data_IF_888381150613
#
_entry.id   IF_888381150613
#
_cell.length_a   1.000
_cell.length_b   1.000
_cell.length_c   1.000
_cell.angle_alpha   90.00
_cell.angle_beta   90.00
_cell.angle_gamma   90.00
#
_symmetry.space_group_name_H-M   'P 1'
#
loop_
_entity.id
_entity.type
_entity.pdbx_description
1 polymer ?
#
# COMPACT_ATOMS: atom_id res chain seq x y z
N UNK A 1 -14.78 -8.46 59.13
CA UNK A 1 -15.37 -7.63 57.70
C UNK A 1 -14.69 -6.79 56.93
N UNK A 2 -13.57 -5.60 57.81
CA UNK A 2 -12.70 -4.42 57.53
C UNK A 2 -11.51 -5.01 57.33
N UNK A 3 -11.03 -6.05 57.36
CA UNK A 3 -9.44 -6.55 57.44
C UNK A 3 -9.36 -7.02 55.91
N UNK A 4 -10.88 -7.95 55.89
CA UNK A 4 -11.19 -9.02 54.73
C UNK A 4 -11.23 -8.28 53.03
N UNK A 5 -11.99 -6.89 53.76
CA UNK A 5 -12.60 -5.82 52.09
C UNK A 5 -11.26 -4.97 51.77
N UNK A 6 -10.26 -5.08 53.27
CA UNK A 6 -9.03 -3.94 53.12
C UNK A 6 -7.73 -5.26 52.38
N UNK A 7 -7.98 -6.35 52.10
CA UNK A 7 -7.08 -7.44 51.94
C UNK A 7 -7.45 -7.34 50.18
N UNK A 8 -9.00 -7.74 50.25
CA UNK A 8 -9.83 -7.86 48.97
C UNK A 8 -9.45 -6.76 47.97
N UNK A 9 -9.46 -5.48 48.60
CA UNK A 9 -9.33 -3.98 47.69
C UNK A 9 -7.62 -4.02 47.02
N UNK A 10 -6.88 -4.11 48.24
CA UNK A 10 -5.25 -4.35 48.02
C UNK A 10 -4.52 -5.39 47.10
N UNK A 11 -5.95 -6.48 46.45
CA UNK A 11 -4.83 -7.38 45.99
C UNK A 11 -5.62 -7.21 44.48
N UNK A 12 -6.75 -6.73 44.34
CA UNK A 12 -7.69 -6.17 43.09
C UNK A 12 -6.75 -4.77 42.38
N UNK A 13 -6.37 -3.38 43.47
CA UNK A 13 -5.60 -2.33 43.08
C UNK A 13 -4.38 -3.33 42.25
N UNK A 14 -3.55 -4.46 43.03
CA UNK A 14 -2.74 -4.66 42.72
C UNK A 14 -2.58 -5.75 41.37
N UNK A 15 -3.47 -5.86 41.01
CA UNK A 15 -3.73 -6.56 39.86
C UNK A 15 -3.88 -5.41 38.61
N UNK A 16 -4.93 -4.43 39.11
CA UNK A 16 -4.88 -3.44 38.00
C UNK A 16 -3.53 -2.46 37.79
N UNK A 17 -2.64 -2.64 38.97
CA UNK A 17 -1.24 -1.95 38.47
C UNK A 17 -0.88 -2.61 37.62
N UNK A 18 -0.43 -3.96 37.99
CA UNK A 18 -0.17 -5.00 37.07
C UNK A 18 -0.54 -4.87 35.52
N UNK A 19 -1.81 -4.90 35.15
CA UNK A 19 -2.71 -4.60 33.95
C UNK A 19 -1.78 -3.50 33.17
N UNK A 20 -2.04 -1.91 33.74
CA UNK A 20 -1.65 -1.19 33.39
C UNK A 20 -0.15 -0.69 33.05
N UNK A 21 0.97 -1.41 34.11
CA UNK A 21 2.74 -1.21 33.48
C UNK A 21 2.60 -2.39 32.70
N UNK A 22 2.25 -3.35 32.64
CA UNK A 22 2.36 -4.44 30.91
C UNK A 22 1.96 -3.56 29.67
N UNK A 23 0.30 -3.05 29.54
CA UNK A 23 0.31 -2.32 28.71
C UNK A 23 0.67 -0.78 28.42
N UNK A 24 0.94 -0.46 29.27
CA UNK A 24 2.25 1.13 29.34
C UNK A 24 3.03 0.64 28.42
N UNK A 25 4.33 -0.32 29.06
CA UNK A 25 5.55 -0.95 28.70
C UNK A 25 5.18 -1.51 27.10
N UNK A 26 4.03 -2.04 26.37
CA UNK A 26 3.67 -3.09 25.19
C UNK A 26 3.38 -1.59 24.65
N UNK A 27 2.59 -0.36 24.69
CA UNK A 27 2.44 0.65 24.25
C UNK A 27 3.70 1.64 23.86
N UNK A 28 4.49 1.81 24.78
CA UNK A 28 5.96 2.02 24.76
C UNK A 28 6.96 1.23 23.38
N UNK A 29 6.80 0.01 23.50
CA UNK A 29 7.50 -0.91 22.56
C UNK A 29 6.95 -0.82 20.75
N UNK A 30 5.00 0.39 20.97
CA UNK A 30 5.04 0.25 19.61
C UNK A 30 4.57 1.73 19.15
N UNK A 31 5.26 2.44 19.72
CA UNK A 31 6.00 4.23 19.91
C UNK A 31 7.10 3.67 18.89
N UNK A 32 7.48 3.48 18.55
CA UNK A 32 9.33 2.67 17.82
C UNK A 32 9.20 2.85 16.35
N UNK A 33 8.19 2.79 15.50
CA UNK A 33 8.24 2.48 14.26
C UNK A 33 6.96 3.03 13.47
N UNK A 34 6.71 4.53 13.97
CA UNK A 34 5.81 5.15 13.00
C UNK A 34 6.65 6.10 12.21
N UNK A 35 7.35 5.20 10.71
CA UNK A 35 7.96 6.09 9.81
C UNK A 35 6.59 7.31 9.32
N UNK A 36 7.17 8.58 9.50
CA UNK A 36 7.00 9.53 9.33
C UNK A 36 6.96 9.25 7.57
N UNK A 37 5.75 9.10 6.72
CA UNK A 37 5.69 9.14 5.49
C UNK A 37 6.30 9.84 4.60
N UNK A 38 7.60 9.33 3.91
CA UNK A 38 8.39 10.76 2.82
C UNK A 38 7.34 11.34 1.79
N UNK A 39 7.56 12.67 1.91
CA UNK A 39 7.29 13.58 1.15
C UNK A 39 5.77 13.75 0.67
N UNK A 40 4.57 14.42 1.58
CA UNK A 40 3.75 15.14 0.41
C UNK A 40 4.24 15.69 -0.37
N UNK A 41 3.16 15.29 -1.29
CA UNK A 41 2.46 15.69 -2.65
C UNK A 41 2.47 17.06 -2.75
N UNK A 42 3.45 17.38 -3.39
CA UNK A 42 3.51 19.31 -3.04
C UNK A 42 2.37 19.54 -4.58
N UNK A 43 1.14 20.33 -4.27
CA UNK A 43 0.19 20.08 -5.64
C UNK A 43 0.30 21.90 -5.14
N UNK A 44 -0.49 23.17 -6.59
CA UNK A 44 -0.57 24.12 -6.67
C UNK A 44 -1.35 24.43 -7.15
N UNK A 45 -2.60 25.56 -6.91
CA UNK A 45 -3.32 26.20 -7.95
C UNK A 45 -3.03 26.61 -9.06
N UNK A 46 -3.36 26.09 -10.37
CA UNK A 46 -2.93 26.81 -11.61
C UNK A 46 -2.93 28.87 -11.85
N UNK A 47 -2.48 29.46 -11.97
CA UNK A 47 -2.52 30.51 -11.96
C UNK A 47 -3.36 31.29 -13.51
N UNK A 48 -4.20 32.50 -13.74
CA UNK A 48 -4.75 32.88 -14.66
C UNK A 48 -3.75 32.83 -16.00
N UNK A 49 -2.50 33.14 -15.75
CA UNK A 49 -1.40 33.00 -16.92
C UNK A 49 -1.35 31.99 -17.69
N UNK A 50 -1.34 30.71 -16.43
CA UNK A 50 -1.38 29.04 -16.80
C UNK A 50 -1.90 28.91 -17.54
N UNK A 51 -3.51 28.99 -17.14
CA UNK A 51 -4.85 28.41 -18.27
C UNK A 51 -4.49 29.10 -18.87
N UNK A 52 -4.38 30.52 -19.29
CA UNK A 52 -4.33 30.47 -20.57
C UNK A 52 -3.51 30.10 -21.81
N UNK A 53 -2.04 30.38 -21.37
CA UNK A 53 -0.88 29.77 -21.83
C UNK A 53 -1.05 27.81 -21.84
N UNK A 54 -2.23 27.26 -20.58
CA UNK A 54 -2.22 25.88 -21.69
C UNK A 54 -3.56 25.94 -22.73
N UNK A 55 -4.52 27.04 -22.72
CA UNK A 55 -5.94 26.87 -23.70
C UNK A 55 -4.77 27.41 -24.99
N UNK A 56 -4.01 28.04 -24.92
CA UNK A 56 -3.38 28.47 -26.32
C UNK A 56 -2.15 27.18 -26.98
N UNK A 57 -1.64 26.23 -25.90
CA UNK A 57 -0.94 25.46 -26.80
C UNK A 57 -1.38 24.04 -27.06
N UNK A 58 -3.19 24.00 -26.41
CA UNK A 58 -3.87 23.15 -26.81
C UNK A 58 -4.58 23.56 -28.03
N UNK A 59 -5.18 24.77 -28.28
CA UNK A 59 -5.55 25.35 -29.67
C UNK A 59 -4.85 25.19 -31.00
N UNK A 60 -3.54 25.23 -30.47
CA UNK A 60 -2.54 25.03 -31.87
C UNK A 60 -2.60 23.65 -31.56
N UNK A 61 -2.08 23.07 -30.80
CA UNK A 61 -2.14 21.50 -30.79
C UNK A 61 -3.46 20.52 -32.12
N UNK A 62 -4.64 21.59 -31.40
CA UNK A 62 -5.68 20.90 -32.26
C UNK A 62 -5.70 21.45 -33.70
N UNK A 63 -5.24 22.41 -33.94
CA UNK A 63 -4.91 23.29 -35.21
C UNK A 63 -4.27 22.07 -36.24
N UNK A 64 -2.71 21.93 -35.70
CA UNK A 64 -2.15 20.49 -36.33
C UNK A 64 -2.37 19.40 -36.35
N UNK A 65 -3.51 18.82 -35.60
CA UNK A 65 -3.88 17.63 -35.34
C UNK A 65 -4.87 17.55 -36.77
N UNK A 66 -5.86 18.69 -37.23
CA UNK A 66 -7.01 18.68 -37.78
C UNK A 66 -5.51 18.96 -39.62
N UNK A 67 -4.94 19.26 -39.44
CA UNK A 67 -4.10 19.84 -40.69
C UNK A 67 -3.68 18.86 -41.26
N UNK A 68 -3.32 17.77 -40.11
CA UNK A 68 -2.39 16.52 -40.49
C UNK A 68 -3.00 14.70 -40.73
N UNK A 69 -4.54 14.88 -40.53
CA UNK A 69 -5.20 13.79 -40.33
C UNK A 69 -4.40 12.91 -39.22
N UNK A 70 -4.27 13.32 -38.23
CA UNK A 70 -3.17 12.80 -37.06
C UNK A 70 -5.09 12.10 -36.04
N UNK A 71 -5.40 10.70 -36.03
CA UNK A 71 -6.29 10.32 -35.46
C UNK A 71 -5.99 10.43 -33.57
N UNK A 72 -5.26 11.49 -32.87
CA UNK A 72 -4.63 12.02 -32.02
C UNK A 72 -5.75 12.58 -30.80
N UNK A 73 -5.68 11.72 -29.76
CA UNK A 73 -7.14 12.03 -28.48
C UNK A 73 -6.03 12.95 -27.54
N UNK A 74 -6.63 14.53 -28.42
CA UNK A 74 -6.29 15.43 -27.27
C UNK A 74 -6.73 15.63 -26.04
N UNK A 75 -5.88 16.33 -25.00
CA UNK A 75 -6.34 16.76 -23.60
C UNK A 75 -7.32 17.37 -23.95
N UNK A 76 -8.54 17.22 -23.36
CA UNK A 76 -9.94 17.84 -22.80
C UNK A 76 -9.28 18.79 -21.84
N UNK A 77 -9.99 20.13 -21.60
CA UNK A 77 -9.97 21.06 -20.64
C UNK A 77 -10.19 20.52 -19.57
N UNK A 78 -9.99 20.40 -17.95
CA UNK A 78 -10.53 19.29 -17.24
C UNK A 78 -11.63 20.47 -16.47
N UNK A 79 -12.72 19.92 -16.71
CA UNK A 79 -13.89 19.98 -15.87
C UNK A 79 -13.87 20.25 -14.14
N UNK A 80 -13.07 19.37 -13.97
CA UNK A 80 -13.17 19.02 -12.51
C UNK A 80 -12.05 18.97 -11.80
N UNK A 81 -10.62 19.56 -12.41
CA UNK A 81 -9.15 19.25 -11.64
C UNK A 81 -8.50 20.89 -11.89
N UNK A 82 -8.68 21.35 -10.61
CA UNK A 82 -7.73 22.57 -10.45
C UNK A 82 -6.51 22.47 -9.98
N UNK A 83 -5.69 21.77 -10.31
CA UNK A 83 -4.47 21.20 -9.36
C UNK A 83 -3.51 20.77 -10.42
N UNK A 84 -2.44 21.61 -10.04
CA UNK A 84 -1.16 20.81 -10.90
C UNK A 84 -0.09 20.66 -10.09
N UNK A 85 -0.41 18.88 -10.27
CA UNK A 85 1.24 17.93 -9.32
C UNK A 85 2.49 18.04 -9.72
N UNK A 86 3.09 18.02 -8.56
CA UNK A 86 4.45 17.99 -8.91
C UNK A 86 5.25 16.94 -8.69
N UNK A 87 6.03 16.14 -9.56
CA UNK A 87 5.83 14.41 -9.42
C UNK A 87 7.40 14.54 -9.71
N UNK A 88 8.43 13.57 -9.72
CA UNK A 88 9.53 13.32 -9.70
C UNK A 88 10.35 11.75 -10.38
N UNK A 89 9.31 11.46 -11.26
CA UNK A 89 9.75 10.59 -11.97
C UNK A 89 10.49 10.61 -13.52
N UNK A 90 10.33 9.12 -13.92
CA UNK A 90 11.36 8.88 -15.17
C UNK A 90 10.35 9.17 -16.44
N UNK A 91 10.90 9.67 -17.60
CA UNK A 91 9.79 9.53 -19.06
C UNK A 91 9.84 8.77 -19.61
N UNK A 92 9.14 7.87 -19.85
CA UNK A 92 9.54 6.88 -21.33
C UNK A 92 8.80 7.07 -22.32
N UNK A 93 9.49 6.92 -23.79
CA UNK A 93 8.42 7.55 -25.12
C UNK A 93 8.93 5.53 -26.26
N UNK A 94 7.41 5.56 -26.51
CA UNK A 94 7.22 4.21 -27.40
C UNK A 94 6.84 5.42 -28.62
N UNK A 95 7.37 4.99 -29.72
CA UNK A 95 7.23 5.41 -31.38
C UNK A 95 5.84 4.17 -31.73
N UNK A 96 4.80 4.84 -32.39
CA UNK A 96 3.73 4.09 -32.93
C UNK A 96 3.80 4.46 -34.22
N UNK A 97 3.87 3.30 -35.24
CA UNK A 97 4.09 3.54 -36.77
C UNK A 97 2.78 3.45 -37.25
N UNK A 98 2.43 4.99 -37.27
CA UNK A 98 1.01 5.11 -37.99
C UNK A 98 1.13 5.91 -39.73
N UNK A 99 -0.16 5.75 -40.02
CA UNK A 99 -0.07 5.47 -42.10
C UNK A 99 0.73 6.41 -42.35
N UNK A 100 0.87 7.82 -41.85
CA UNK A 100 1.99 8.95 -42.43
C UNK A 100 3.17 9.46 -41.51
N UNK A 101 3.42 8.68 -40.49
CA UNK A 101 4.78 9.13 -39.81
C UNK A 101 4.80 7.77 -38.29
N UNK A 102 6.15 8.09 -37.72
CA UNK A 102 6.09 7.70 -36.41
C UNK A 102 5.64 8.84 -35.26
N UNK A 103 4.86 8.40 -34.68
CA UNK A 103 3.95 9.34 -33.62
C UNK A 103 4.78 8.41 -32.28
N UNK A 104 5.29 9.79 -31.69
CA UNK A 104 5.45 9.49 -30.21
C UNK A 104 4.42 9.73 -28.72
N UNK A 105 4.42 8.13 -28.43
CA UNK A 105 3.50 8.50 -27.17
C UNK A 105 4.43 8.18 -25.88
N UNK A 106 4.15 9.74 -24.78
CA UNK A 106 4.77 9.43 -23.72
C UNK A 106 4.33 8.90 -22.34
N UNK A 107 4.75 8.23 -21.65
CA UNK A 107 4.45 7.30 -20.10
C UNK A 107 4.88 8.21 -18.78
N UNK A 108 4.66 8.31 -18.22
CA UNK A 108 4.74 8.15 -16.61
C UNK A 108 4.40 7.09 -15.63
N UNK A 109 5.63 6.27 -15.58
CA UNK A 109 5.21 5.26 -14.11
C UNK A 109 3.90 3.95 -14.88
N UNK A 110 4.13 3.86 -16.51
CA UNK A 110 3.57 3.28 -17.28
C UNK A 110 1.94 4.01 -17.82
N UNK A 111 1.79 4.91 -17.18
CA UNK A 111 0.65 5.69 -17.51
C UNK A 111 0.74 7.00 -18.57
N UNK A 112 0.02 7.05 -19.60
CA UNK A 112 0.22 7.65 -20.72
C UNK A 112 0.02 9.05 -20.57
N UNK A 113 0.60 9.53 -21.00
CA UNK A 113 1.05 11.66 -20.44
C UNK A 113 0.88 12.18 -22.12
N UNK A 114 0.18 13.34 -22.14
CA UNK A 114 0.35 14.17 -23.27
C UNK A 114 2.02 15.54 -22.90
N UNK A 115 2.88 15.26 -23.55
CA UNK A 115 3.78 16.13 -23.85
C UNK A 115 3.38 17.01 -24.33
N UNK A 116 3.28 18.58 -24.57
CA UNK A 116 3.58 19.39 -25.85
C UNK A 116 5.02 19.48 -26.29
N UNK A 117 4.96 19.39 -27.66
CA UNK A 117 6.38 19.38 -28.68
C UNK A 117 7.60 20.11 -28.06
N UNK A 118 7.37 21.36 -27.49
CA UNK A 118 8.39 22.56 -26.82
C UNK A 118 8.98 22.16 -25.61
N UNK A 119 8.34 21.36 -25.01
CA UNK A 119 9.03 20.12 -23.55
C UNK A 119 9.48 18.76 -24.31
N UNK A 120 9.73 18.53 -25.12
CA UNK A 120 10.63 17.40 -25.30
C UNK A 120 11.67 17.40 -25.25
N UNK A 121 12.68 18.43 -25.66
CA UNK A 121 14.16 18.91 -25.62
C UNK A 121 14.55 18.59 -24.30
N UNK A 122 13.79 19.10 -23.12
CA UNK A 122 14.38 19.19 -21.55
C UNK A 122 13.89 17.82 -21.13
N UNK A 123 13.62 16.71 -22.25
CA UNK A 123 13.53 15.05 -21.34
C UNK A 123 15.00 14.67 -20.50
N UNK A 124 15.21 14.44 -19.00
CA UNK A 124 16.29 13.66 -18.67
C UNK A 124 15.79 12.58 -17.73
N UNK A 125 17.42 11.66 -17.65
CA UNK A 125 16.75 10.64 -16.64
C UNK A 125 15.88 10.39 -15.68
N UNK A 126 15.82 11.83 -14.90
CA UNK A 126 14.83 11.67 -13.66
C UNK A 126 14.48 12.84 -13.64
N UNK A 127 12.84 13.39 -13.96
CA UNK A 127 12.52 14.51 -14.39
C UNK A 127 11.59 14.75 -13.34
N UNK A 128 11.62 16.19 -12.71
CA UNK A 128 10.88 17.29 -11.99
C UNK A 128 9.54 17.72 -13.02
N UNK A 129 8.14 17.01 -12.77
CA UNK A 129 7.32 17.19 -13.71
C UNK A 129 6.22 17.81 -13.11
N UNK A 130 5.66 18.41 -13.37
CA UNK A 130 4.42 19.41 -13.24
C UNK A 130 3.18 18.91 -13.93
N UNK A 131 2.16 18.06 -13.46
CA UNK A 131 1.41 17.72 -14.28
C UNK A 131 0.10 17.88 -13.95
N UNK A 132 -0.73 18.07 -14.87
CA UNK A 132 -2.19 18.47 -14.81
C UNK A 132 -3.10 17.34 -15.19
N UNK A 133 -4.01 16.78 -14.19
CA UNK A 133 -4.81 16.17 -14.43
C UNK A 133 -6.04 16.39 -15.31
N UNK A 134 -6.12 16.16 -16.89
CA UNK A 134 -7.69 16.66 -17.51
C UNK A 134 -8.60 15.11 -17.58
N UNK A 135 -9.87 16.01 -17.89
CA UNK A 135 -10.86 14.26 -18.35
C UNK A 135 -10.84 13.70 -19.27
N UNK A 136 -9.36 13.39 -19.76
CA UNK A 136 -8.78 12.42 -20.55
C UNK A 136 -7.53 11.96 -20.50
N UNK A 137 -6.75 12.60 -21.01
CA UNK A 137 -4.92 12.14 -20.67
C UNK A 137 -4.36 13.42 -19.58
N UNK A 138 -3.62 13.14 -18.50
CA UNK A 138 -2.95 14.15 -18.10
C UNK A 138 -2.19 14.76 -18.80
N UNK A 139 -1.76 16.01 -18.78
CA UNK A 139 -0.98 16.86 -19.44
C UNK A 139 0.55 17.55 -18.72
N UNK A 140 1.25 17.45 -19.02
CA UNK A 140 2.49 17.95 -18.78
C UNK A 140 2.33 19.84 -18.94
N UNK A 141 2.60 20.36 -17.75
CA UNK A 141 2.52 22.01 -17.38
C UNK A 141 3.59 22.31 -17.23
N UNK A 142 4.84 21.54 -16.62
CA UNK A 142 6.04 21.97 -16.60
C UNK A 142 6.83 20.50 -16.57
N UNK A 143 8.31 20.88 -17.14
CA UNK A 143 9.37 19.91 -17.14
C UNK A 143 10.68 20.62 -16.69
N UNK A 144 11.13 20.05 -15.56
CA UNK A 144 12.54 20.24 -15.03
C UNK A 144 12.59 21.48 -14.65
N UNK A 145 11.74 22.14 -14.45
CA UNK A 145 11.79 23.61 -13.73
C UNK A 145 11.53 24.48 -15.32
N UNK A 146 10.78 24.23 -16.52
CA UNK A 146 10.45 25.05 -17.38
C UNK A 146 9.10 24.94 -17.30
N UNK A 147 8.41 25.89 -17.95
CA UNK A 147 6.49 26.09 -17.83
C UNK A 147 6.22 26.54 -19.18
N UNK A 148 4.92 25.85 -19.38
CA UNK A 148 4.73 26.28 -20.75
C UNK A 148 4.27 27.79 -21.24
N UNK A 149 4.14 28.63 -20.56
CA UNK A 149 4.19 30.05 -19.93
C UNK A 149 5.40 30.55 -20.86
N UNK A 150 6.75 29.88 -20.64
CA UNK A 150 7.60 30.70 -21.37
C UNK A 150 7.77 30.52 -22.72
N UNK A 151 6.70 29.80 -23.13
CA UNK A 151 6.71 29.31 -24.57
C UNK A 151 5.87 29.60 -25.37
N UNK A 152 4.76 30.93 -24.77
CA UNK A 152 3.51 31.53 -25.22
C UNK A 152 4.28 32.01 -26.98
N UNK A 153 5.38 32.94 -27.15
CA UNK A 153 5.13 34.17 -28.15
C UNK A 153 6.08 34.19 -29.60
N UNK A 154 7.25 32.86 -29.51
CA UNK A 154 7.60 32.60 -30.72
C UNK A 154 7.96 31.39 -31.18
N UNK A 155 7.36 30.59 -30.55
CA UNK A 155 8.35 29.38 -30.73
C UNK A 155 6.97 28.50 -31.77
N UNK A 156 7.08 29.23 -32.99
CA UNK A 156 6.06 28.83 -34.25
C UNK A 156 7.00 27.13 -34.22
N UNK A 157 5.40 26.04 -34.14
CA UNK A 157 5.81 24.67 -34.72
C UNK A 157 7.60 23.97 -34.80
N UNK A 158 7.49 24.05 -33.37
CA UNK A 158 8.67 22.59 -33.53
C UNK A 158 8.32 21.38 -33.98
N UNK A 159 8.23 21.20 -35.34
CA UNK A 159 8.29 20.10 -36.21
C UNK A 159 8.59 18.78 -35.68
N UNK A 160 7.91 18.16 -35.18
CA UNK A 160 8.65 16.53 -34.71
C UNK A 160 9.59 16.11 -35.07
N UNK A 161 10.56 16.20 -34.48
CA UNK A 161 12.02 15.95 -35.46
C UNK A 161 12.28 14.52 -35.79
N UNK A 162 11.92 14.20 -36.89
CA UNK A 162 12.61 12.76 -36.73
C UNK A 162 14.21 12.84 -36.47
N UNK A 163 14.55 12.61 -35.07
CA UNK A 163 15.82 12.54 -34.59
C UNK A 163 15.94 10.72 -35.25
N UNK A 164 16.75 10.61 -36.13
CA UNK A 164 17.13 9.54 -36.78
C UNK A 164 18.21 9.18 -35.64
N UNK A 165 17.61 8.22 -34.50
CA UNK A 165 18.52 7.77 -33.60
C UNK A 165 18.08 6.23 -33.90
N UNK A 166 19.45 5.63 -34.55
CA UNK A 166 18.86 4.28 -34.63
C UNK A 166 18.59 3.04 -33.78
N UNK A 167 18.11 3.63 -32.90
CA UNK A 167 18.05 2.48 -31.71
C UNK A 167 16.64 1.63 -31.72
N UNK A 168 17.11 0.34 -31.58
CA UNK A 168 15.89 -0.86 -32.39
C UNK A 168 14.76 -0.63 -31.26
N UNK A 169 13.86 -0.31 -32.09
CA UNK A 169 12.52 0.05 -30.86
C UNK A 169 12.12 -1.38 -31.10
N UNK A 170 12.19 -2.46 -30.32
CA UNK A 170 11.70 -3.56 -29.81
C UNK A 170 10.08 -3.64 -29.46
N UNK A 171 9.12 -2.99 -30.54
CA UNK A 171 7.73 -3.55 -30.08
C UNK A 171 7.45 -5.23 -29.80
N UNK A 172 7.73 -5.84 -28.75
CA UNK A 172 7.52 -7.22 -28.96
C UNK A 172 6.33 -7.17 -28.62
N UNK A 173 5.06 -7.45 -29.43
CA UNK A 173 4.13 -8.05 -28.98
C UNK A 173 4.31 -9.75 -28.15
N UNK A 174 4.45 -9.12 -26.83
CA UNK A 174 4.98 -10.27 -26.14
C UNK A 174 4.11 -11.26 -25.89
N UNK A 175 3.70 -12.50 -27.01
CA UNK A 175 3.33 -13.46 -26.85
C UNK A 175 3.66 -14.21 -25.81
N UNK A 176 2.83 -14.35 -25.08
CA UNK A 176 2.75 -15.05 -23.58
C UNK A 176 3.94 -16.08 -23.11
N UNK A 177 4.89 -16.43 -23.94
CA UNK A 177 6.06 -17.32 -22.82
C UNK A 177 5.28 -17.31 -21.66
N UNK A 178 4.74 -18.87 -21.20
CA UNK A 178 5.01 -19.05 -19.99
C UNK A 178 6.34 -18.17 -18.93
N UNK A 179 5.97 -17.25 -18.57
CA UNK A 179 6.87 -16.76 -17.58
C UNK A 179 7.54 -18.01 -16.91
N UNK A 180 8.75 -18.69 -16.81
CA UNK A 180 8.71 -19.72 -16.28
C UNK A 180 8.29 -19.80 -14.59
N UNK A 181 7.67 -20.30 -14.47
CA UNK A 181 7.63 -20.71 -12.92
C UNK A 181 7.59 -21.63 -12.54
N UNK A 182 8.59 -21.76 -11.58
CA UNK A 182 9.08 -22.83 -10.97
C UNK A 182 8.48 -23.38 -9.80
N UNK A 183 7.51 -24.33 -9.88
CA UNK A 183 6.89 -24.53 -8.28
C UNK A 183 8.01 -25.07 -8.05
N UNK A 184 8.30 -24.32 -6.36
CA UNK A 184 9.56 -25.08 -5.77
C UNK A 184 8.98 -26.17 -4.38
N UNK A 185 7.40 -26.27 -4.76
CA UNK A 185 6.91 -27.33 -3.26
C UNK A 185 5.89 -26.38 -2.69
N UNK A 186 5.53 -27.36 -1.47
CA UNK A 186 4.25 -26.66 -0.59
C UNK A 186 5.30 -26.88 0.90
N UNK A 187 5.31 -25.80 1.81
CA UNK A 187 5.48 -25.80 3.07
C UNK A 187 4.38 -25.48 3.99
N UNK A 188 4.93 -25.75 5.27
CA UNK A 188 3.55 -25.61 5.79
C UNK A 188 3.91 -24.18 6.80
N UNK A 189 3.07 -23.83 7.20
CA UNK A 189 2.63 -21.70 8.06
C UNK A 189 3.55 -21.74 9.01
N UNK A 190 4.14 -20.95 9.37
CA UNK A 190 5.33 -20.77 10.60
C UNK A 190 4.17 -20.50 11.74
N UNK A 191 4.60 -20.74 13.20
CA UNK A 191 3.98 -20.15 14.53
C UNK A 191 3.97 -18.33 14.03
N UNK A 192 4.75 -18.10 13.78
CA UNK A 192 4.78 -16.75 13.81
C UNK A 192 3.37 -15.69 12.83
N UNK A 193 3.61 -16.23 11.70
CA UNK A 193 2.78 -15.97 10.76
C UNK A 193 1.31 -16.49 10.47
N UNK A 194 0.69 -17.67 11.40
CA UNK A 194 -0.22 -18.00 12.10
C UNK A 194 -0.83 -16.96 12.93
N UNK A 195 -0.08 -16.55 14.29
CA UNK A 195 -0.62 -15.21 14.75
C UNK A 195 -0.69 -14.03 14.33
N UNK A 196 -0.68 -13.66 13.34
CA UNK A 196 -0.77 -12.70 12.41
C UNK A 196 -2.26 -12.63 12.49
N UNK A 197 -2.61 -13.82 11.29
CA UNK A 197 -3.85 -13.86 10.70
C UNK A 197 -5.20 -14.25 12.30
N UNK A 198 -4.47 -14.99 13.16
CA UNK A 198 -5.77 -15.46 14.11
C UNK A 198 -5.45 -14.80 15.56
N UNK A 199 -6.71 -13.78 15.45
CA UNK A 199 -6.34 -12.75 16.76
C UNK A 199 -7.22 -13.59 18.02
N UNK A 200 -6.46 -14.20 18.86
CA UNK A 200 -6.77 -15.24 19.75
C UNK A 200 -7.40 -14.19 21.32
N UNK A 201 -7.80 -12.70 20.65
CA UNK A 201 -7.50 -11.63 22.09
C UNK A 201 -8.79 -12.05 22.81
N UNK A 202 -10.27 -12.44 22.38
CA UNK A 202 -11.42 -12.22 22.70
C UNK A 202 -11.28 -13.50 23.93
N UNK A 203 -11.25 -14.39 23.86
CA UNK A 203 -11.62 -15.44 24.53
C UNK A 203 -10.38 -15.30 25.94
N UNK A 204 -9.25 -14.95 25.59
CA UNK A 204 -8.58 -14.17 26.72
C UNK A 204 -9.36 -12.87 27.85
N UNK A 205 -9.48 -11.94 26.74
CA UNK A 205 -10.17 -10.79 27.44
C UNK A 205 -11.34 -11.16 28.12
N UNK A 206 -12.54 -11.52 27.44
CA UNK A 206 -13.41 -12.36 28.26
C UNK A 206 -13.31 -13.10 29.34
N UNK A 207 -12.31 -14.04 29.62
CA UNK A 207 -11.96 -14.69 30.80
C UNK A 207 -11.88 -13.85 31.44
N UNK A 208 -10.74 -12.66 31.55
CA UNK A 208 -10.41 -12.03 32.36
C UNK A 208 -11.29 -11.24 33.28
N UNK A 209 -11.68 -10.47 32.33
CA UNK A 209 -13.35 -9.87 33.00
C UNK A 209 -14.44 -10.56 33.16
N UNK A 210 -14.72 -11.89 33.00
CA UNK A 210 -15.47 -12.57 33.72
C UNK A 210 -14.80 -12.52 35.24
N UNK A 211 -13.46 -13.29 35.20
CA UNK A 211 -12.83 -13.31 36.43
C UNK A 211 -12.54 -12.34 37.84
N UNK A 212 -12.50 -10.59 36.84
CA UNK A 212 -12.56 -9.89 37.43
C UNK A 212 -13.91 -9.50 38.08
N UNK A 213 -15.06 -9.63 37.14
CA UNK A 213 -16.50 -9.38 37.95
C UNK A 213 -16.90 -10.38 38.91
N UNK A 214 -16.53 -11.89 39.06
CA UNK A 214 -17.30 -13.00 39.78
C UNK A 214 -16.23 -12.48 40.94
N UNK A 215 -14.73 -11.93 41.12
CA UNK A 215 -14.29 -11.72 42.10
C UNK A 215 -14.91 -10.07 42.92
N UNK A 216 -15.54 -9.57 42.03
CA UNK A 216 -15.90 -8.22 42.62
C UNK A 216 -17.45 -8.24 43.23
N UNK A 217 -18.14 -9.53 42.84
CA UNK A 217 -19.51 -10.67 43.40
C UNK A 217 -19.24 -10.77 44.83
N UNK A 218 -17.96 -10.80 44.66
CA UNK A 218 -17.67 -12.04 45.83
C UNK A 218 -17.72 -11.19 47.36
N UNK A 219 -17.57 -10.08 47.11
CA UNK A 219 -17.45 -9.25 48.45
C UNK A 219 -18.54 -9.12 49.02
N UNK A 220 -19.70 -8.83 48.22
CA UNK A 220 -21.15 -8.84 48.86
C UNK A 220 -21.78 -9.88 49.00
N UNK A 221 -20.97 -10.73 49.23
CA UNK A 221 -21.81 -12.24 49.51
C UNK A 221 -21.47 -12.65 50.90
N UNK A 222 -22.29 -13.95 51.47
CA UNK A 222 -21.83 -14.73 53.21
C UNK A 222 -20.82 -15.30 53.05
N UNK A 223 -20.11 -15.31 54.26
CA UNK A 223 -18.34 -15.66 54.47
C UNK A 223 -18.12 -16.97 53.91
N UNK A 224 -19.43 -18.33 53.77
CA UNK A 224 -19.01 -19.02 53.28
C UNK A 224 -18.89 -19.32 51.55
N UNK A 225 -19.76 -18.55 51.44
CA UNK A 225 -20.08 -18.65 49.57
C UNK A 225 -18.80 -17.54 49.66
N UNK A 226 -17.92 -16.28 50.01
CA UNK A 226 -16.95 -15.58 49.87
C UNK A 226 -15.82 -16.46 49.29
N UNK A 227 -15.57 -17.71 49.83
CA UNK A 227 -13.99 -18.22 49.62
C UNK A 227 -14.39 -18.90 48.20
N UNK A 228 -15.29 -19.88 47.75
CA UNK A 228 -15.31 -20.73 46.69
C UNK A 228 -15.77 -19.31 45.57
N UNK A 229 -16.43 -18.39 45.38
CA UNK A 229 -16.31 -17.63 44.30
C UNK A 229 -15.14 -16.74 44.38
N UNK A 230 -13.98 -16.69 45.20
CA UNK A 230 -12.61 -16.17 44.97
C UNK A 230 -11.68 -17.43 44.77
N UNK A 231 -12.04 -18.62 44.83
CA UNK A 231 -11.25 -19.74 43.66
C UNK A 231 -11.69 -19.54 42.48
N UNK A 232 -13.40 -19.48 42.31
CA UNK A 232 -13.92 -19.64 40.89
C UNK A 232 -13.16 -18.00 40.26
N UNK A 233 -13.37 -16.99 40.51
CA UNK A 233 -12.94 -16.07 39.94
C UNK A 233 -10.92 -15.93 39.63
N UNK A 234 -10.26 -16.53 40.74
CA UNK A 234 -8.83 -16.66 40.37
C UNK A 234 -8.85 -17.72 39.00
N UNK A 235 -9.63 -18.79 39.13
CA UNK A 235 -9.79 -19.90 38.97
C UNK A 235 -9.82 -19.49 37.02
N UNK A 236 -10.45 -18.65 36.74
CA UNK A 236 -10.67 -17.53 35.15
C UNK A 236 -9.89 -16.74 34.71
N UNK A 237 -9.24 -16.53 36.02
CA UNK A 237 -8.35 -15.12 35.71
C UNK A 237 -6.87 -15.83 35.64
N UNK A 238 -6.70 -16.73 35.75
CA UNK A 238 -5.21 -17.40 35.82
C UNK A 238 -5.11 -17.65 34.30
N UNK A 239 -6.65 -18.37 33.85
CA UNK A 239 -6.24 -18.85 32.27
C UNK A 239 -6.06 -17.73 31.32
N UNK A 240 -6.92 -16.70 31.73
CA UNK A 240 -6.97 -15.62 30.70
C UNK A 240 -5.92 -15.05 30.88
N UNK A 241 -5.24 -14.61 31.56
CA UNK A 241 -3.70 -14.43 31.85
C UNK A 241 -2.80 -15.19 31.01
N UNK A 242 -2.66 -16.48 31.73
CA UNK A 242 -1.70 -17.27 30.64
C UNK A 242 -2.33 -17.20 28.88
N UNK A 243 -3.70 -17.40 28.55
CA UNK A 243 -3.19 -17.01 27.07
C UNK A 243 -3.38 -16.16 26.37
N UNK A 244 -3.29 -14.65 27.22
CA UNK A 244 -2.69 -13.53 26.64
C UNK A 244 -1.60 -13.55 26.77
N UNK A 245 -0.75 -14.18 27.28
CA UNK A 245 0.95 -14.48 27.29
C UNK A 245 1.36 -15.25 26.41
N UNK A 246 0.89 -16.38 26.05
CA UNK A 246 1.09 -17.32 25.22
C UNK A 246 -0.04 -17.90 24.03
N UNK A 247 -0.12 -17.35 22.77
CA UNK A 247 -0.93 -17.31 22.43
C UNK A 247 -1.01 -19.19 22.04
N UNK A 248 -1.88 -19.81 22.29
CA UNK A 248 -2.16 -21.05 21.67
C UNK A 248 -2.24 -21.30 20.34
N UNK A 249 -1.51 -21.54 19.58
CA UNK A 249 -0.95 -22.55 18.17
C UNK A 249 -1.64 -23.12 18.07
N UNK A 250 -2.93 -23.65 17.41
CA UNK A 250 -3.37 -25.12 17.07
C UNK A 250 -2.47 -25.42 15.85
N UNK A 251 -1.46 -26.41 15.69
CA UNK A 251 -0.49 -27.48 15.01
C UNK A 251 -1.55 -27.55 13.96
N UNK A 252 -2.90 -28.03 13.85
CA UNK A 252 -3.60 -28.53 13.28
C UNK A 252 -4.26 -27.77 12.08
N UNK A 253 -4.27 -26.43 12.35
CA UNK A 253 -4.96 -25.34 11.58
C UNK A 253 -3.69 -24.50 10.97
N UNK A 254 -2.46 -24.84 10.83
CA UNK A 254 -1.27 -24.53 10.11
C UNK A 254 -1.62 -24.71 8.69
N UNK A 255 -1.66 -23.57 7.73
CA UNK A 255 -1.99 -23.26 6.70
C UNK A 255 -0.93 -23.97 5.58
N UNK A 256 -1.18 -24.74 4.73
CA UNK A 256 -0.04 -25.24 3.33
C UNK A 256 0.26 -23.85 2.25
N UNK A 257 1.89 -23.27 2.60
CA UNK A 257 1.98 -22.16 1.77
C UNK A 257 2.57 -22.86 0.39
N UNK A 258 2.61 -22.61 -0.60
CA UNK A 258 2.94 -22.70 -2.19
C UNK A 258 4.11 -21.70 -2.50
N UNK A 259 5.15 -22.60 -2.45
CA UNK A 259 6.56 -21.98 -3.01
C UNK A 259 7.05 -22.44 -4.51
N UNK A 260 6.55 -20.77 -4.89
CA UNK A 260 7.18 -20.34 -6.62
C UNK A 260 7.77 -19.76 -6.69
N UNK A 261 8.70 -19.95 -7.69
CA UNK A 261 10.04 -19.15 -8.51
C UNK A 261 9.11 -18.44 -9.76
N UNK A 262 9.47 -17.17 -10.10
CA UNK A 262 9.68 -16.79 -11.12
C UNK A 262 9.64 -15.11 -10.92
N UNK A 263 9.26 -14.25 -12.28
CA UNK A 263 9.05 -13.67 -12.59
C UNK A 263 7.66 -12.55 -12.24
N UNK A 264 7.61 -11.71 -11.07
CA UNK A 264 6.36 -10.85 -10.83
C UNK A 264 6.12 -10.30 -11.47
N UNK A 265 4.99 -9.18 -12.40
CA UNK A 265 5.34 -8.66 -13.43
C UNK A 265 3.68 -8.08 -12.79
N UNK A 266 3.92 -6.41 -12.60
CA UNK A 266 3.05 -5.74 -12.53
C UNK A 266 2.19 -5.24 -13.98
N UNK A 267 0.86 -5.32 -13.74
CA UNK A 267 -0.02 -5.39 -14.65
C UNK A 267 -0.98 -4.08 -14.11
N UNK A 268 -1.39 -2.62 -15.10
CA UNK A 268 -1.82 -1.90 -15.17
C UNK A 268 -2.90 -1.76 -16.47
N UNK A 269 -4.05 -1.84 -16.23
CA UNK A 269 -5.40 -1.41 -17.14
C UNK A 269 -5.01 -0.14 -17.43
N UNK A 270 -4.83 0.04 -18.79
CA UNK A 270 -4.67 1.21 -19.64
C UNK A 270 -5.66 1.86 -19.31
N UNK A 271 -6.24 3.48 -18.96
CA UNK A 271 -7.46 3.96 -19.30
C UNK A 271 -8.23 4.54 -18.21
N UNK A 272 -8.11 4.26 -16.93
CA UNK A 272 -9.49 4.52 -15.96
C UNK A 272 -8.28 5.96 -14.74
N UNK A 273 -8.50 6.69 -14.55
CA UNK A 273 -8.31 7.91 -13.62
C UNK A 273 -8.47 7.18 -12.49
N UNK A 274 -9.14 6.34 -11.75
CA UNK A 274 -9.33 6.17 -10.33
C UNK A 274 -8.50 5.68 -9.71
N UNK A 275 -7.05 6.54 -8.72
CA UNK A 275 -6.39 5.90 -7.81
C UNK A 275 -6.60 5.37 -7.16
N UNK A 276 -7.89 4.57 -7.25
CA UNK A 276 -8.42 3.56 -6.39
C UNK A 276 -7.98 2.02 -7.09
N UNK A 277 -7.46 1.89 -8.32
CA UNK A 277 -7.30 0.85 -8.75
C UNK A 277 -5.78 0.03 -8.49
N UNK A 278 -5.87 -0.62 -7.01
CA UNK A 278 -4.50 -1.57 -7.03
C UNK A 278 -4.47 -2.24 -8.26
N UNK A 279 -3.20 -1.38 -8.54
CA UNK A 279 -2.21 -2.55 -8.91
C UNK A 279 -2.02 -3.52 -9.30
N UNK A 280 -2.66 -4.43 -10.17
CA UNK A 280 -2.71 -5.92 -9.75
C UNK A 280 -1.15 -6.64 -10.09
N UNK A 281 -0.59 -7.28 -9.44
CA UNK A 281 0.92 -7.88 -9.39
C UNK A 281 0.54 -9.60 -9.49
N UNK A 282 0.89 -9.74 -11.21
CA UNK A 282 0.18 -11.36 -11.08
C UNK A 282 1.39 -12.03 -11.36
N UNK A 283 1.70 -13.20 -11.05
CA UNK A 283 3.06 -14.51 -10.99
C UNK A 283 2.74 -15.16 -12.33
N UNK A 284 3.23 -15.23 -13.88
CA UNK A 284 3.16 -16.04 -14.72
C UNK A 284 1.26 -16.23 -14.67
N UNK A 285 0.21 -15.15 -14.29
CA UNK A 285 -1.30 -15.69 -14.72
C UNK A 285 -1.86 -15.43 -13.80
N UNK A 286 -1.75 -15.61 -12.30
CA UNK A 286 -1.68 -15.59 -11.15
C UNK A 286 -1.75 -14.32 -10.19
N UNK A 287 -2.73 -13.45 -10.16
CA UNK A 287 -2.74 -12.59 -9.22
C UNK A 287 -2.54 -12.75 -7.48
N UNK A 288 -1.68 -11.90 -7.49
CA UNK A 288 -0.91 -11.96 -6.16
C UNK A 288 -1.45 -10.48 -4.98
N UNK A 289 -1.88 -11.21 -3.82
CA UNK A 289 -2.63 -10.27 -3.04
C UNK A 289 -1.40 -9.98 -2.33
N UNK A 290 -1.19 -8.72 -2.09
CA UNK A 290 -0.43 -8.42 -1.01
C UNK A 290 -0.40 -7.75 0.19
N UNK A 291 -0.34 -7.65 1.30
CA UNK A 291 -0.58 -6.93 2.44
C UNK A 291 -0.16 -5.30 1.86
N UNK A 292 -1.46 -4.32 2.76
CA UNK A 292 -1.27 -3.09 2.31
C UNK A 292 0.04 -2.35 2.37
N UNK A 293 0.74 -2.62 3.65
CA UNK A 293 1.67 -2.41 4.37
C UNK A 293 2.59 -2.35 3.32
N UNK A 294 3.11 -3.31 2.45
CA UNK A 294 4.07 -3.78 1.37
C UNK A 294 4.55 -3.11 0.45
N UNK A 295 2.91 -1.96 0.15
CA UNK A 295 3.04 -1.45 -1.65
C UNK A 295 3.99 -0.64 -1.59
N UNK A 296 4.48 0.30 -1.38
CA UNK A 296 5.78 0.88 -1.52
C UNK A 296 7.23 0.23 -1.63
N UNK A 297 7.52 -1.23 -1.49
CA UNK A 297 8.59 -1.57 -1.30
C UNK A 297 8.36 -2.99 -2.50
N UNK A 298 7.35 -2.76 -2.92
CA UNK A 298 7.30 -3.80 -4.20
C UNK A 298 7.76 -3.51 -5.36
N UNK A 299 8.65 -2.12 -5.68
CA UNK A 299 8.98 -1.50 -6.79
C UNK A 299 10.72 -2.35 -6.65
N UNK A 300 11.23 -2.75 -5.95
CA UNK A 300 12.43 -2.86 -5.62
C UNK A 300 12.84 -4.65 -6.13
N UNK A 301 11.49 -5.51 -6.18
CA UNK A 301 11.97 -6.77 -6.47
C UNK A 301 10.83 -7.10 -7.89
N UNK A 302 10.11 -6.10 -8.22
CA UNK A 302 9.65 -6.63 -9.24
C UNK A 302 10.48 -6.46 -10.91
N UNK A 303 10.42 -7.67 -11.51
CA UNK A 303 10.60 -7.99 -12.62
C UNK A 303 12.34 -8.31 -12.81
N UNK A 304 12.27 -8.97 -11.61
CA UNK A 304 13.02 -9.90 -11.49
C UNK A 304 13.19 -11.70 -11.14
N UNK A 305 13.77 -12.47 -11.00
CA UNK A 305 13.53 -13.87 -10.82
C UNK A 305 13.54 -13.42 -9.15
N UNK A 306 12.49 -14.00 -8.60
CA UNK A 306 12.12 -14.03 -7.50
C UNK A 306 11.39 -15.17 -6.72
N UNK A 307 12.04 -15.94 -5.76
CA UNK A 307 11.01 -16.76 -4.80
C UNK A 307 9.90 -16.38 -3.97
N UNK A 308 8.50 -16.35 -4.73
CA UNK A 308 7.18 -16.08 -3.79
C UNK A 308 6.82 -17.12 -3.05
N UNK A 309 6.55 -17.23 -2.09
CA UNK A 309 5.68 -17.82 -0.79
C UNK A 309 4.31 -17.22 -0.72
N UNK A 310 3.18 -18.04 -1.33
CA UNK A 310 1.62 -17.58 -1.40
C UNK A 310 1.19 -18.41 -0.48
N UNK A 311 -0.20 -17.74 0.64
CA UNK A 311 -1.29 -19.31 -0.07
C UNK A 311 -2.11 -19.92 -1.01
N UNK A 312 -2.61 -20.68 -0.35
CA UNK A 312 -3.65 -21.01 -1.83
C UNK A 312 -4.92 -20.18 -1.99
N UNK A 313 -5.25 -19.33 -1.33
CA UNK A 313 -5.84 -18.09 -1.56
C UNK A 313 -5.18 -16.81 -2.47
N UNK A 314 -3.85 -17.31 -2.88
CA UNK A 314 -3.11 -16.11 -3.73
C UNK A 314 -2.45 -14.95 -2.30
N UNK A 315 -2.55 -14.87 -1.74
CA UNK A 315 -2.43 -14.29 -0.44
C UNK A 315 -0.68 -14.23 -0.31
N UNK A 316 0.08 -13.03 -0.35
CA UNK A 316 1.36 -13.75 -0.20
C UNK A 316 1.95 -13.42 1.11
N UNK A 317 3.15 -14.23 1.45
CA UNK A 317 3.75 -14.33 2.69
C UNK A 317 4.91 -14.03 2.78
N UNK A 318 5.81 -14.19 1.51
CA UNK A 318 6.74 -13.82 1.16
C UNK A 318 7.17 -13.48 -0.33
N UNK A 319 8.02 -12.74 -0.47
CA UNK A 319 8.67 -12.07 -1.78
C UNK A 319 10.61 -11.81 -1.39
N UNK A 320 10.80 -12.79 -2.34
CA UNK A 320 12.26 -12.45 -2.28
C UNK A 320 13.23 -12.35 -1.13
N UNK A 321 14.07 -11.49 -0.97
CA UNK A 321 15.10 -11.33 0.48
C UNK A 321 14.59 -10.51 1.53
N UNK A 322 13.40 -9.06 1.44
CA UNK A 322 13.06 -8.19 2.06
C UNK A 322 11.92 -8.27 2.37
N UNK A 323 11.05 -9.02 1.86
CA UNK A 323 9.85 -8.97 2.32
C UNK A 323 9.53 -10.50 2.55
N UNK A 324 8.63 -10.41 4.04
CA UNK A 324 8.65 -11.69 4.88
C UNK A 324 8.02 -11.16 5.91
N UNK A 325 6.67 -11.84 6.09
CA UNK A 325 6.01 -11.56 7.22
C UNK A 325 6.13 -12.83 8.48
N UNK A 326 7.11 -13.36 7.97
CA UNK A 326 8.22 -14.42 9.30
C UNK A 326 8.95 -13.01 10.14
N UNK A 327 9.80 -12.84 8.73
CA UNK A 327 10.73 -11.89 9.56
C UNK A 327 10.43 -10.22 10.00
N UNK A 328 8.96 -9.85 9.85
CA UNK A 328 8.57 -8.52 9.71
C UNK A 328 7.63 -8.86 11.41
N UNK A 329 6.68 -9.88 11.85
CA UNK A 329 6.22 -10.59 12.94
C UNK A 329 7.19 -10.78 13.95
N UNK A 330 8.56 -11.16 13.90
CA UNK A 330 9.85 -10.87 14.56
C UNK A 330 10.29 -9.69 15.04
N UNK A 331 10.29 -8.89 14.06
CA UNK A 331 10.98 -7.83 13.97
C UNK A 331 10.02 -6.48 14.32
N UNK A 332 8.59 -6.13 14.40
CA UNK A 332 7.86 -5.67 14.25
C UNK A 332 6.68 -6.36 15.17
N UNK A 333 6.54 -6.78 15.83
CA UNK A 333 5.61 -8.00 16.55
C UNK A 333 3.49 -7.21 16.35
N UNK A 334 3.45 -7.23 15.22
CA UNK A 334 2.50 -6.47 15.40
C UNK A 334 0.69 -6.94 16.13
N UNK A 335 0.77 -6.46 17.03
CA UNK A 335 -0.26 -6.90 18.45
C UNK A 335 -1.33 -6.16 18.00
N UNK A 336 -2.08 -6.89 17.46
CA UNK A 336 -4.22 -6.26 16.89
C UNK A 336 -4.68 -5.76 18.25
N UNK A 337 -4.01 -5.95 19.79
CA UNK A 337 -5.10 -5.44 20.61
C UNK A 337 -6.02 -4.62 20.35
N UNK A 338 -5.69 -3.40 19.86
CA UNK A 338 -6.17 -2.08 20.19
C UNK A 338 -7.81 -2.57 19.75
N UNK A 339 -8.57 -2.80 18.99
CA UNK A 339 -9.75 -3.19 19.11
C UNK A 339 -10.74 -4.61 20.29
N UNK A 340 -9.46 -5.19 20.71
CA UNK A 340 -10.06 -5.85 21.92
C UNK A 340 -10.11 -4.75 22.87
N UNK A 341 -9.14 -3.77 22.78
CA UNK A 341 -9.03 -2.91 24.46
C UNK A 341 -10.59 -2.07 24.06
N UNK A 342 -10.53 -1.85 23.42
CA UNK A 342 -11.91 -0.59 22.75
C UNK A 342 -13.04 -1.00 22.96
N UNK A 343 -13.14 -2.55 22.77
CA UNK A 343 -14.65 -3.34 22.85
C UNK A 343 -14.68 -3.44 24.52
N UNK A 344 -13.60 -3.96 25.21
CA UNK A 344 -13.61 -4.22 26.38
C UNK A 344 -13.82 -2.92 27.26
N UNK A 345 -13.59 -1.70 26.77
CA UNK A 345 -13.68 -0.41 27.42
C UNK A 345 -15.38 -0.06 27.15
N UNK A 346 -15.44 -0.36 25.95
CA UNK A 346 -16.94 0.06 25.38
C UNK A 346 -17.95 -1.07 25.97
N UNK A 347 -17.82 -2.27 26.89
CA UNK A 347 -18.38 -3.45 26.84
C UNK A 347 -18.40 -3.17 28.78
#
# INVERSE_FOLDING_TARGET
MTITLIITAALVIGCLIMVSVISHRRRQRRAGYVLPSLASLTHHRPGAGEIQAIEHHLTCAARQAVSNDLHFTLPAFPKKSDHVYRLCNRITRYAIPEKNGQQWHYYIEGNEVYLPAVLDEFIQATNVIDVMFTDGIPMIVGLNGHDLREFTDDHALARPMTKNNNVPVQAAILTNSNADIEFLGTRRESRQEYNLQHSHGFISGTLIVCGVLTALTAVFMPPFLFYWMMAAGAGLLLPGIILSLIPISNRRRLRDIQCYRGIPKRWGLFGDFDHSQKHSISLGGIDLIYPRHWEPWLHQDLGSVTQIEMYEDQQVVRQGKYLSLREESTRFPYRRYGKNLLIALTS
#
